data_IF_203259648390
#
_entry.id   IF_203259648390
#
_cell.length_a   1.000
_cell.length_b   1.000
_cell.length_c   1.000
_cell.angle_alpha   90.00
_cell.angle_beta   90.00
_cell.angle_gamma   90.00
#
_symmetry.space_group_name_H-M   'P 1'
#
loop_
_entity.id
_entity.type
_entity.pdbx_description
1 polymer ?
#
# COMPACT_ATOMS: atom_id res chain seq x y z
N UNK A 1 12.69 15.94 5.47
CA UNK A 1 11.64 15.23 5.56
C UNK A 1 11.23 15.49 3.58
N UNK A 2 11.93 14.79 3.14
CA UNK A 2 11.48 14.34 1.74
C UNK A 2 10.67 13.52 1.30
N UNK A 3 11.17 12.51 2.09
CA UNK A 3 10.92 10.75 1.73
C UNK A 3 9.13 10.61 1.90
N UNK A 4 8.84 11.16 3.09
CA UNK A 4 7.47 11.29 3.41
C UNK A 4 6.43 12.37 2.57
N UNK A 5 6.78 13.15 1.76
CA UNK A 5 6.03 13.68 0.67
C UNK A 5 5.82 12.86 -0.29
N UNK A 6 7.36 12.58 -0.83
CA UNK A 6 7.14 11.58 -1.85
C UNK A 6 6.28 10.65 -1.76
N UNK A 7 6.52 9.61 -0.75
CA UNK A 7 5.20 8.40 -0.47
C UNK A 7 4.08 9.06 -0.47
N UNK A 8 3.28 9.77 -0.18
CA UNK A 8 2.24 10.66 0.34
C UNK A 8 1.55 10.68 -1.46
N UNK A 9 2.26 11.44 -2.35
CA UNK A 9 2.06 11.40 -3.58
C UNK A 9 1.66 10.24 -4.49
N UNK A 10 2.96 9.10 -3.77
CA UNK A 10 2.24 7.91 -4.90
C UNK A 10 1.76 7.04 -3.79
N UNK A 11 1.13 7.21 -2.60
CA UNK A 11 -0.23 6.80 -2.17
C UNK A 11 -1.34 7.16 -2.69
N UNK A 12 -0.87 8.37 -2.93
CA UNK A 12 -2.44 9.36 -3.71
C UNK A 12 -2.99 8.86 -5.14
N UNK A 13 -1.91 8.34 -5.97
CA UNK A 13 -1.38 7.74 -7.39
C UNK A 13 -2.55 6.91 -6.84
N UNK A 14 -2.21 5.94 -6.28
CA UNK A 14 -2.51 4.65 -6.31
C UNK A 14 -3.89 4.30 -5.55
N UNK A 15 -4.25 5.42 -4.51
CA UNK A 15 -5.62 5.38 -4.17
C UNK A 15 -6.71 5.58 -5.62
N UNK A 16 -6.03 6.59 -6.51
CA UNK A 16 -6.95 7.00 -7.47
C UNK A 16 -7.00 5.73 -8.35
N UNK A 17 -6.15 5.34 -8.58
CA UNK A 17 -5.71 4.24 -9.69
C UNK A 17 -7.19 2.94 -8.98
N UNK A 18 -7.01 2.85 -7.60
CA UNK A 18 -7.70 1.78 -6.80
C UNK A 18 -9.43 2.11 -6.99
N UNK A 19 -9.77 3.35 -6.88
CA UNK A 19 -11.03 4.28 -7.16
C UNK A 19 -11.65 4.06 -8.16
N UNK A 20 -10.55 3.74 -9.53
CA UNK A 20 -11.09 4.03 -11.02
C UNK A 20 -11.36 2.66 -11.39
N UNK A 21 -10.65 1.32 -10.45
CA UNK A 21 -10.73 0.22 -10.91
C UNK A 21 -11.70 -0.26 -10.23
N UNK A 22 -12.48 0.01 -9.01
CA UNK A 22 -13.91 -0.15 -8.45
C UNK A 22 -14.95 0.39 -9.46
N UNK A 23 -14.70 1.31 -9.84
CA UNK A 23 -15.81 2.20 -10.47
C UNK A 23 -16.26 1.32 -12.07
N UNK A 24 -14.77 1.23 -12.63
CA UNK A 24 -15.31 0.51 -13.94
C UNK A 24 -15.20 -1.54 -13.58
N UNK A 25 -15.17 -1.94 -12.58
CA UNK A 25 -16.30 -2.94 -12.32
C UNK A 25 -16.99 -3.01 -11.77
N UNK A 26 -17.48 -1.86 -10.91
CA UNK A 26 -19.25 -1.92 -11.16
C UNK A 26 -19.72 -1.37 -11.87
N UNK A 27 -19.27 -0.21 -13.20
CA UNK A 27 -20.02 -0.38 -14.26
C UNK A 27 -19.82 -1.73 -15.19
N UNK A 28 -19.22 -2.36 -14.67
CA UNK A 28 -19.36 -3.48 -15.55
C UNK A 28 -20.37 -4.61 -15.12
N UNK A 29 -20.69 -4.48 -14.04
CA UNK A 29 -21.62 -5.29 -13.27
C UNK A 29 -20.76 -6.55 -12.54
N UNK A 30 -19.61 -6.93 -12.71
CA UNK A 30 -18.54 -7.89 -12.13
C UNK A 30 -18.34 -7.74 -10.49
N UNK A 31 -18.29 -6.97 -9.78
CA UNK A 31 -18.03 -6.29 -8.17
C UNK A 31 -18.57 -5.39 -7.63
N UNK A 32 -19.61 -5.26 -6.77
CA UNK A 32 -20.29 -4.03 -6.08
C UNK A 32 -19.11 -3.18 -5.21
N UNK A 33 -19.43 -2.28 -4.59
CA UNK A 33 -18.52 -1.50 -3.86
C UNK A 33 -18.93 -2.25 -2.89
N UNK A 34 -20.14 -2.59 -2.11
CA UNK A 34 -20.49 -3.54 -1.21
C UNK A 34 -20.34 -4.71 -1.05
N UNK A 35 -19.43 -5.42 -2.04
CA UNK A 35 -18.66 -6.83 -1.97
C UNK A 35 -17.31 -6.47 -1.42
N UNK A 36 -17.17 -5.42 -2.29
CA UNK A 36 -15.65 -5.12 -1.13
C UNK A 36 -15.13 -4.82 -0.01
N UNK A 37 -16.23 -4.24 0.51
CA UNK A 37 -16.35 -3.49 2.15
C UNK A 37 -17.11 -4.66 2.57
N UNK A 38 -17.65 -5.42 2.66
CA UNK A 38 -18.07 -7.06 2.78
C UNK A 38 -17.14 -7.90 2.98
N UNK A 39 -16.25 -7.32 2.72
CA UNK A 39 -14.74 -8.87 1.64
C UNK A 39 -14.16 -9.09 3.10
N UNK A 40 -14.04 -10.03 4.08
CA UNK A 40 -13.21 -10.55 4.86
C UNK A 40 -12.41 -12.10 4.71
N UNK A 41 -11.59 -11.43 4.46
CA UNK A 41 -9.93 -12.60 4.02
C UNK A 41 -9.93 -13.59 4.74
N UNK A 42 -9.76 -14.95 4.77
CA UNK A 42 -9.92 -16.13 5.13
C UNK A 42 -8.29 -15.75 5.55
N UNK A 43 -7.78 -16.70 7.08
CA UNK A 43 -6.61 -17.18 7.29
C UNK A 43 -5.53 -17.39 6.69
N UNK A 44 -5.63 -17.89 5.37
CA UNK A 44 -4.35 -17.87 4.33
C UNK A 44 -3.80 -16.19 4.01
N UNK A 45 -5.16 -15.83 3.28
CA UNK A 45 -5.31 -14.67 2.92
C UNK A 45 -4.53 -13.54 3.88
N UNK A 46 -5.09 -13.48 5.09
CA UNK A 46 -4.47 -13.04 6.23
C UNK A 46 -3.12 -13.13 6.49
N UNK A 47 -2.52 -14.08 6.56
CA UNK A 47 -1.08 -14.39 6.86
C UNK A 47 0.21 -14.51 5.30
N UNK A 48 -0.47 -13.97 4.67
CA UNK A 48 -0.08 -13.99 2.98
C UNK A 48 -0.04 -12.59 2.97
N UNK A 49 -1.18 -11.80 3.70
CA UNK A 49 -0.62 -9.96 3.36
C UNK A 49 0.46 -9.97 4.68
N UNK A 50 0.40 -10.38 6.08
CA UNK A 50 1.10 -10.24 7.36
C UNK A 50 2.27 -10.14 7.13
N UNK A 51 2.89 -11.17 5.76
CA UNK A 51 4.32 -11.53 5.60
C UNK A 51 4.60 -10.74 4.48
N UNK A 52 3.65 -10.01 3.72
CA UNK A 52 4.34 -9.04 2.78
C UNK A 52 4.40 -7.97 3.13
N UNK A 53 3.83 -7.61 4.25
CA UNK A 53 3.74 -6.45 4.78
C UNK A 53 4.67 -6.31 5.84
N UNK A 54 5.34 -7.06 6.56
CA UNK A 54 6.71 -7.34 7.28
C UNK A 54 7.86 -7.15 5.95
N UNK A 55 7.46 -8.12 5.04
CA UNK A 55 8.97 -7.88 4.67
C UNK A 55 9.03 -6.09 3.67
N UNK A 56 8.09 -5.49 3.55
CA UNK A 56 8.07 -4.15 2.66
C UNK A 56 7.87 -3.16 3.88
N UNK A 57 7.83 -3.56 5.08
CA UNK A 57 8.21 -2.54 6.03
C UNK A 57 9.40 -2.09 6.16
N UNK A 58 9.74 -3.72 6.32
CA UNK A 58 12.11 -4.01 6.58
C UNK A 58 12.60 -3.30 5.46
N UNK A 59 11.65 -3.23 4.51
CA UNK A 59 12.61 -2.48 2.67
C UNK A 59 12.54 -0.99 2.87
N UNK A 60 11.54 -0.42 3.79
CA UNK A 60 11.36 0.89 3.32
C UNK A 60 12.40 1.13 5.21
N UNK A 61 12.23 0.70 6.27
CA UNK A 61 13.22 1.11 7.27
C UNK A 61 14.48 0.82 6.97
N UNK A 62 14.80 0.04 5.94
CA UNK A 62 16.37 -0.08 5.41
C UNK A 62 16.74 1.16 4.85
N UNK A 63 16.24 1.96 3.39
CA UNK A 63 15.98 3.26 3.36
C UNK A 63 16.48 3.72 4.11
N UNK A 64 15.68 4.11 5.10
CA UNK A 64 15.65 5.34 6.26
C UNK A 64 16.40 5.18 7.00
N UNK A 65 17.26 3.82 7.64
CA UNK A 65 18.37 3.74 8.32
C UNK A 65 19.41 4.41 7.34
N UNK A 66 19.59 3.97 6.22
CA UNK A 66 21.22 4.84 5.07
C UNK A 66 20.91 6.33 4.89
N UNK A 67 19.61 6.48 4.93
CA UNK A 67 19.64 8.30 4.85
C UNK A 67 20.01 8.65 6.33
N UNK A 68 19.92 7.78 7.93
CA UNK A 68 20.07 8.36 8.58
C UNK A 68 21.77 8.24 9.12
N UNK A 69 22.27 7.30 8.69
CA UNK A 69 23.89 6.89 8.66
C UNK A 69 24.55 8.02 7.47
N UNK A 70 24.10 7.94 6.67
CA UNK A 70 24.69 9.20 5.65
C UNK A 70 24.84 10.34 6.26
N UNK A 71 23.59 11.07 7.32
CA UNK A 71 23.38 12.09 7.58
C UNK A 71 24.41 12.44 9.04
N UNK A 72 24.89 11.45 9.33
CA UNK A 72 25.69 11.00 10.84
C UNK A 72 27.28 11.24 10.47
N UNK A 73 27.32 11.17 9.14
CA UNK A 73 28.76 10.93 8.75
C UNK A 73 29.04 12.40 8.05
N UNK A 74 28.17 13.56 8.01
CA UNK A 74 28.68 14.38 7.72
C UNK A 74 28.57 15.83 8.77
#
# INVERSE_FOLDING_TARGET
>A
MPLFLLLTGEVSVLHERLDTIERLLEVKGILSASEIEAYEPDAKVTKEREQWRAEYIARVLRVVQEELETLNQS
#
